data_IF_002415842770
#
_entry.id   IF_002415842770
#
_cell.length_a   1.000
_cell.length_b   1.000
_cell.length_c   1.000
_cell.angle_alpha   90.00
_cell.angle_beta   90.00
_cell.angle_gamma   90.00
#
_symmetry.space_group_name_H-M   'P 1'
#
loop_
_entity.id
_entity.type
_entity.pdbx_description
1 polymer ?
#
# COMPACT_ATOMS: atom_id res chain seq x y z
N UNK A 1 9.45 0.93 -5.72
CA UNK A 1 10.37 1.92 -7.17
C UNK A 1 9.01 3.19 -7.19
N UNK A 2 7.99 2.78 -7.40
CA UNK A 2 6.76 4.22 -8.27
C UNK A 2 7.01 4.77 -6.95
N UNK A 3 6.71 4.72 -5.41
CA UNK A 3 6.81 5.67 -4.10
C UNK A 3 7.90 6.49 -4.10
N UNK A 4 9.23 5.37 -4.06
CA UNK A 4 10.48 6.35 -4.24
C UNK A 4 10.97 7.10 -5.42
N UNK A 5 10.70 6.84 -6.20
CA UNK A 5 11.26 7.89 -7.58
C UNK A 5 10.03 8.66 -7.18
N UNK A 6 8.39 8.92 -6.68
CA UNK A 6 7.94 10.06 -6.42
C UNK A 6 8.55 10.95 -5.84
N UNK A 7 8.95 10.34 -4.39
CA UNK A 7 9.86 11.00 -3.51
C UNK A 7 10.96 11.99 -3.87
N UNK A 8 11.88 11.12 -4.97
CA UNK A 8 13.06 11.70 -5.20
C UNK A 8 12.49 13.12 -5.95
N UNK A 9 11.30 12.70 -7.38
CA UNK A 9 11.41 14.01 -7.81
C UNK A 9 10.82 15.01 -7.53
N UNK A 10 9.60 14.75 -6.44
CA UNK A 10 8.88 16.45 -5.51
C UNK A 10 8.82 16.36 -4.61
N UNK A 11 9.70 15.39 -3.59
CA UNK A 11 10.08 15.62 -2.26
C UNK A 11 11.34 15.85 -1.56
N UNK A 12 12.12 14.69 -1.97
CA UNK A 12 13.53 14.75 -1.35
C UNK A 12 14.33 14.22 -2.56
N UNK A 13 15.03 15.49 -3.36
CA UNK A 13 15.42 14.65 -4.33
C UNK A 13 17.16 14.16 -3.88
N UNK A 14 17.89 14.45 -2.97
CA UNK A 14 18.44 13.80 -2.69
C UNK A 14 18.69 12.11 -1.85
N UNK A 15 17.32 11.89 -2.34
CA UNK A 15 17.07 10.07 -2.08
C UNK A 15 17.76 9.39 -3.27
N UNK A 16 18.53 8.23 -2.74
CA UNK A 16 18.94 7.18 -3.84
C UNK A 16 18.20 6.19 -4.21
N UNK A 17 17.36 5.59 -3.49
CA UNK A 17 16.07 4.95 -4.10
C UNK A 17 16.59 4.01 -4.38
N UNK A 18 17.62 3.38 -4.89
CA UNK A 18 18.37 2.33 -5.62
C UNK A 18 19.81 2.15 -5.61
N UNK A 19 20.55 1.12 -5.92
CA UNK A 19 21.76 0.86 -5.74
C UNK A 19 22.11 1.37 -4.68
N UNK A 20 21.68 0.76 -3.66
CA UNK A 20 22.39 0.95 -2.20
C UNK A 20 23.90 0.19 -2.29
N UNK A 21 25.36 0.70 -1.48
CA UNK A 21 25.80 0.52 -1.30
C UNK A 21 26.42 -0.44 -0.19
N UNK A 22 25.74 0.50 0.96
CA UNK A 22 25.73 -0.04 2.33
C UNK A 22 24.42 -0.18 3.35
N UNK A 23 24.11 -0.37 4.48
CA UNK A 23 22.94 -0.34 4.97
C UNK A 23 22.83 0.94 5.04
N UNK A 24 23.60 2.26 5.85
CA UNK A 24 24.14 3.33 6.26
C UNK A 24 23.45 4.43 5.15
N UNK A 25 23.35 4.04 3.60
CA UNK A 25 22.71 4.71 2.92
C UNK A 25 21.62 4.84 2.84
N UNK A 26 21.02 2.81 3.01
CA UNK A 26 19.50 2.67 3.20
C UNK A 26 19.31 3.55 4.54
N UNK A 27 19.13 3.19 5.78
CA UNK A 27 18.79 3.82 6.41
C UNK A 27 18.74 5.49 6.40
N UNK A 28 19.86 6.17 5.75
CA UNK A 28 19.80 7.76 5.51
C UNK A 28 18.48 7.92 4.60
N UNK A 29 18.64 7.44 3.71
CA UNK A 29 17.10 7.61 2.53
C UNK A 29 15.84 7.21 3.59
N UNK A 30 15.83 6.36 4.68
CA UNK A 30 14.46 6.13 5.46
C UNK A 30 14.33 7.01 6.05
N UNK A 31 15.54 7.17 7.08
CA UNK A 31 15.41 8.67 7.94
C UNK A 31 14.75 9.47 7.08
N UNK A 32 15.13 10.11 6.02
CA UNK A 32 14.60 11.17 4.99
C UNK A 32 13.72 11.13 5.59
N UNK A 33 12.70 10.04 4.91
CA UNK A 33 11.50 10.20 4.82
C UNK A 33 10.74 10.07 5.89
N UNK A 34 11.26 9.32 6.77
CA UNK A 34 10.08 9.51 8.20
C UNK A 34 10.42 10.30 9.13
N UNK A 35 11.50 11.91 9.05
CA UNK A 35 11.58 12.60 9.61
C UNK A 35 10.67 13.84 8.53
N UNK A 36 10.83 12.98 7.03
CA UNK A 36 9.70 14.37 6.35
C UNK A 36 8.11 13.88 6.98
N UNK A 37 7.85 12.78 6.79
CA UNK A 37 6.70 12.42 7.35
C UNK A 37 6.41 12.76 8.50
N UNK A 38 6.95 12.63 9.66
CA UNK A 38 6.75 13.37 11.07
C UNK A 38 6.97 14.73 10.92
N UNK A 39 7.70 15.35 9.99
CA UNK A 39 7.08 16.90 10.36
C UNK A 39 6.18 17.14 9.47
N UNK A 40 5.68 16.60 8.76
CA UNK A 40 4.47 16.94 8.00
C UNK A 40 3.25 16.59 9.06
N UNK A 41 3.27 15.37 9.74
CA UNK A 41 2.21 15.02 10.36
C UNK A 41 2.13 16.30 11.33
N UNK A 42 3.17 16.81 12.10
CA UNK A 42 3.31 17.96 12.67
C UNK A 42 2.75 19.33 12.28
N UNK A 43 2.90 19.78 11.29
CA UNK A 43 2.61 20.70 10.59
C UNK A 43 3.90 21.45 10.25
N UNK A 44 4.66 20.87 10.46
CA UNK A 44 6.13 22.41 10.64
C UNK A 44 6.77 21.54 8.92
N UNK A 45 6.51 20.16 8.04
CA UNK A 45 6.80 20.82 7.03
C UNK A 45 5.84 21.02 5.97
N UNK A 46 5.56 21.61 5.24
CA UNK A 46 4.03 21.68 4.13
C UNK A 46 4.72 21.23 3.01
N UNK A 47 5.92 22.09 2.54
CA UNK A 47 6.32 22.04 0.96
C UNK A 47 7.47 21.46 1.03
N UNK A 48 8.04 20.71 0.17
CA UNK A 48 9.02 20.05 0.05
C UNK A 48 10.30 21.29 -0.64
N UNK A 49 11.85 21.07 -0.86
CA UNK A 49 12.50 21.72 -1.21
C UNK A 49 12.68 21.91 -2.99
N UNK A 50 11.78 21.66 -3.93
CA UNK A 50 11.67 21.37 -5.15
C UNK A 50 10.14 22.44 -5.27
N UNK A 51 9.59 22.59 -4.37
CA UNK A 51 8.47 23.54 -3.99
C UNK A 51 6.84 22.52 -4.21
N UNK A 52 7.23 21.52 -4.18
CA UNK A 52 5.76 20.90 -3.70
C UNK A 52 5.25 20.53 -2.82
N UNK A 53 3.83 20.54 -2.72
CA UNK A 53 3.28 20.36 -0.85
C UNK A 53 3.71 18.75 -0.89
N UNK A 54 4.38 18.78 0.47
CA UNK A 54 4.83 17.40 0.28
C UNK A 54 3.71 16.63 0.66
N UNK A 55 2.10 16.84 1.67
CA UNK A 55 1.26 15.97 1.71
C UNK A 55 0.10 15.72 0.53
N UNK A 56 0.30 16.24 -0.52
CA UNK A 56 -0.52 16.20 -1.82
C UNK A 56 0.41 15.24 -2.63
N UNK A 57 1.86 15.71 -2.70
CA UNK A 57 2.93 14.54 -3.54
C UNK A 57 2.62 13.10 -3.34
N UNK A 58 2.78 12.91 -1.27
CA UNK A 58 3.16 11.75 -0.74
C UNK A 58 1.47 10.88 -1.14
N UNK A 59 0.55 11.83 -1.22
CA UNK A 59 -0.82 11.04 -1.26
C UNK A 59 -0.70 10.90 -3.28
N UNK A 60 -0.19 11.15 -3.79
CA UNK A 60 -0.23 11.07 -5.41
C UNK A 60 1.01 9.89 -5.33
N UNK A 61 1.81 9.80 -4.53
CA UNK A 61 2.74 8.74 -4.42
C UNK A 61 2.09 7.42 -4.26
N UNK A 62 1.89 7.52 -3.25
CA UNK A 62 0.81 6.18 -2.42
C UNK A 62 -0.56 5.45 -3.57
N UNK A 63 -1.22 6.40 -4.03
CA UNK A 63 -2.06 6.59 -5.21
C UNK A 63 -1.30 5.75 -6.40
N UNK A 64 -0.76 6.32 -6.60
CA UNK A 64 0.06 5.51 -8.08
C UNK A 64 0.83 4.18 -7.94
N UNK A 65 1.17 3.85 -6.34
CA UNK A 65 1.71 2.75 -5.93
C UNK A 65 0.88 1.90 -5.57
N UNK A 66 -0.60 1.92 -5.09
CA UNK A 66 -1.49 1.01 -5.09
C UNK A 66 -1.70 1.02 -3.74
N UNK A 67 -1.33 1.84 -3.09
CA UNK A 67 -1.17 1.86 -1.65
C UNK A 67 -2.73 2.75 -0.55
N UNK A 68 -3.08 1.46 0.25
CA UNK A 68 -4.48 1.94 0.69
C UNK A 68 -4.96 3.33 1.08
N UNK A 69 -5.85 3.45 1.30
CA UNK A 69 -6.35 4.98 1.48
C UNK A 69 -6.85 5.29 2.92
N UNK A 70 -6.97 4.00 3.51
CA UNK A 70 -6.77 3.65 5.23
C UNK A 70 -5.85 3.33 5.53
N UNK A 71 -5.94 3.50 7.33
CA UNK A 71 -4.44 3.08 7.99
C UNK A 71 -4.73 2.68 9.44
N UNK A 72 -4.30 2.44 9.88
CA UNK A 72 -4.76 1.83 11.61
C UNK A 72 -5.41 3.21 11.95
N UNK A 73 -5.25 4.15 11.71
CA UNK A 73 -5.81 5.53 12.50
C UNK A 73 -7.01 6.30 11.88
N UNK A 74 -6.71 5.93 10.22
CA UNK A 74 -7.42 7.29 10.08
C UNK A 74 -8.24 6.11 8.73
N UNK A 75 -9.75 6.42 8.65
CA UNK A 75 -10.37 5.10 8.01
C UNK A 75 -10.78 5.68 6.78
N UNK A 76 -9.89 6.86 6.23
CA UNK A 76 -10.69 7.13 4.87
C UNK A 76 -11.70 8.54 4.45
N UNK A 77 -12.65 8.70 5.69
CA UNK A 77 -13.75 9.80 5.55
C UNK A 77 -14.22 10.34 6.60
N UNK A 78 -13.53 9.92 7.85
CA UNK A 78 -13.84 10.76 9.24
C UNK A 78 -13.36 12.36 8.97
N UNK A 79 -14.26 13.30 8.87
CA UNK A 79 -13.85 14.60 9.11
C UNK A 79 -14.18 15.20 10.48
N UNK A 80 -12.81 16.28 10.85
CA UNK A 80 -13.19 16.59 12.40
C UNK A 80 -14.48 17.06 12.57
N UNK A 81 -15.21 16.44 13.96
CA UNK A 81 -16.16 17.45 14.65
C UNK A 81 -16.65 18.69 14.27
N UNK A 82 -15.11 19.40 14.58
CA UNK A 82 -15.33 20.75 14.72
C UNK A 82 -15.60 21.12 13.41
N UNK A 83 -16.07 21.12 12.35
CA UNK A 83 -15.95 21.47 10.85
C UNK A 83 -17.98 21.74 11.08
N UNK A 84 -18.44 20.63 11.43
CA UNK A 84 -19.90 20.52 11.80
C UNK A 84 -20.16 21.85 12.68
N UNK A 85 -19.63 22.19 13.61
CA UNK A 85 -19.64 22.97 14.98
C UNK A 85 -19.61 24.52 14.76
N UNK A 86 -17.87 24.73 14.04
CA UNK A 86 -17.43 26.03 13.74
C UNK A 86 -17.71 26.16 12.33
N UNK A 87 -17.80 25.59 11.68
CA UNK A 87 -17.88 25.79 9.86
C UNK A 87 -16.40 25.79 9.18
N UNK A 88 -16.21 25.78 8.54
CA UNK A 88 -15.12 25.48 7.49
C UNK A 88 -14.09 26.43 7.76
N UNK A 89 -14.22 27.95 7.75
CA UNK A 89 -13.62 28.52 7.83
C UNK A 89 -12.98 28.79 9.33
N UNK A 90 -13.94 28.95 10.27
CA UNK A 90 -13.28 28.73 11.78
C UNK A 90 -12.34 27.49 12.24
N UNK A 91 -13.02 26.24 11.38
CA UNK A 91 -12.09 25.12 11.64
C UNK A 91 -10.97 25.20 11.15
N UNK A 92 -10.80 25.55 10.19
CA UNK A 92 -9.30 25.54 9.23
C UNK A 92 -8.66 26.70 10.09
N UNK A 93 -8.99 28.15 10.45
CA UNK A 93 -7.88 29.01 11.31
C UNK A 93 -7.87 28.01 12.59
N UNK A 94 -8.46 27.83 13.42
CA UNK A 94 -8.34 27.07 14.84
C UNK A 94 -7.43 25.54 14.40
N UNK A 95 -7.08 25.87 12.76
CA UNK A 95 -6.36 24.48 12.55
C UNK A 95 -7.13 23.01 13.01
N UNK A 96 -8.19 22.79 12.95
CA UNK A 96 -8.65 20.97 13.07
C UNK A 96 -8.27 20.33 11.32
N UNK A 97 -8.20 19.42 11.54
CA UNK A 97 -8.14 18.66 10.93
C UNK A 97 -8.39 17.19 11.22
N UNK A 98 -9.20 16.27 10.22
CA UNK A 98 -8.79 16.52 8.32
C UNK A 98 -10.23 17.14 7.83
N UNK A 99 -10.15 18.51 7.22
CA UNK A 99 -11.23 18.91 6.57
C UNK A 99 -12.45 18.42 5.86
N UNK A 100 -11.76 17.16 5.32
CA UNK A 100 -12.41 16.43 4.37
C UNK A 100 -12.35 15.08 4.26
N UNK A 101 -13.06 13.69 3.43
CA UNK A 101 -12.32 12.40 3.37
C UNK A 101 -10.91 12.15 3.03
N UNK A 102 -11.19 12.87 1.67
CA UNK A 102 -9.62 13.36 0.88
C UNK A 102 -8.11 13.48 1.62
N UNK A 103 -8.86 14.71 2.88
CA UNK A 103 -7.92 14.90 3.64
C UNK A 103 -7.32 13.79 4.75
N UNK A 104 -8.45 12.65 5.22
CA UNK A 104 -8.55 11.82 6.24
C UNK A 104 -7.44 10.95 5.35
N UNK A 105 -7.48 10.63 4.17
CA UNK A 105 -7.12 9.32 3.18
C UNK A 105 -5.47 10.22 2.85
N UNK A 106 -5.47 11.33 2.51
CA UNK A 106 -4.04 11.79 2.81
C UNK A 106 -3.06 11.88 3.84
N UNK A 107 -3.44 12.23 5.12
CA UNK A 107 -3.45 11.46 6.45
C UNK A 107 -2.69 10.14 7.16
N UNK A 108 -4.06 9.20 6.06
CA UNK A 108 -3.86 7.83 6.04
C UNK A 108 -2.35 7.13 5.09
N UNK A 109 -2.17 7.66 4.11
CA UNK A 109 -1.30 7.89 3.49
C UNK A 109 0.41 8.27 3.89
N UNK A 110 0.10 8.94 4.74
CA UNK A 110 1.18 9.15 5.24
C UNK A 110 1.83 8.07 6.46
N UNK A 111 1.01 7.76 7.04
CA UNK A 111 1.46 5.93 7.36
C UNK A 111 1.89 5.43 6.66
N UNK A 112 1.21 4.99 5.68
CA UNK A 112 1.59 3.92 4.17
C UNK A 112 2.37 3.81 3.84
N UNK A 113 2.86 5.22 3.62
CA UNK A 113 4.01 5.27 2.79
C UNK A 113 5.05 5.24 3.88
N UNK A 114 4.92 5.93 5.18
CA UNK A 114 6.11 5.01 5.80
C UNK A 114 6.18 3.88 5.83
N UNK A 115 5.48 3.03 6.49
CA UNK A 115 5.68 1.45 6.17
C UNK A 115 5.68 0.86 4.85
N UNK A 116 5.57 1.58 4.07
CA UNK A 116 5.86 0.99 2.49
C UNK A 116 7.49 1.53 2.50
N UNK A 117 7.75 2.44 2.19
CA UNK A 117 9.55 3.03 2.39
C UNK A 117 9.82 2.31 3.21
N UNK A 118 9.64 1.79 4.67
CA UNK A 118 10.77 0.69 5.09
C UNK A 118 11.00 -0.38 4.78
N UNK A 119 10.04 -1.04 4.17
CA UNK A 119 9.91 -2.67 3.46
C UNK A 119 11.00 -2.08 2.29
N UNK A 120 10.00 -0.78 1.30
CA UNK A 120 10.68 -0.18 0.18
C UNK A 120 11.99 -0.01 -0.14
N UNK A 121 12.68 0.44 1.34
CA UNK A 121 14.32 0.66 1.33
C UNK A 121 15.17 -0.35 1.78
N UNK A 122 14.66 -1.04 2.59
CA UNK A 122 15.31 -2.06 3.05
C UNK A 122 15.42 -2.79 2.77
N UNK A 123 14.00 -3.37 2.29
CA UNK A 123 14.15 -5.03 1.37
C UNK A 123 14.98 -4.70 -0.10
N UNK A 124 14.83 -3.42 -0.30
CA UNK A 124 15.71 -3.14 -1.23
C UNK A 124 17.17 -3.89 -1.70
N UNK A 125 17.28 -2.81 -0.34
CA UNK A 125 19.02 -2.98 0.08
C UNK A 125 19.12 -4.44 -0.04
N UNK A 126 18.32 -5.43 0.51
CA UNK A 126 19.29 -7.02 1.00
C UNK A 126 18.68 -7.33 -0.47
N UNK A 127 17.61 -7.37 -0.98
CA UNK A 127 17.43 -8.20 -2.09
C UNK A 127 18.73 -7.96 -2.80
N UNK A 128 19.21 -6.42 -3.23
CA UNK A 128 20.19 -6.01 -4.28
C UNK A 128 22.11 -6.39 -3.79
N UNK A 129 21.68 -6.24 -2.57
CA UNK A 129 22.99 -7.56 -1.78
C UNK A 129 22.66 -9.01 -1.82
N UNK A 130 22.08 -9.34 -2.12
CA UNK A 130 21.82 -10.53 -2.71
C UNK A 130 21.83 -10.95 -3.80
N UNK A 131 21.38 -10.44 -4.50
CA UNK A 131 21.58 -10.02 -6.33
C UNK A 131 23.07 -10.30 -6.52
N UNK A 132 23.95 -9.49 -5.96
CA UNK A 132 25.00 -8.83 -6.18
C UNK A 132 26.38 -9.84 -5.91
N UNK A 133 25.83 -11.13 -4.59
CA UNK A 133 26.46 -12.13 -3.92
C UNK A 133 26.22 -13.37 -5.41
N UNK A 134 24.78 -13.28 -5.46
CA UNK A 134 24.39 -14.50 -6.52
C UNK A 134 24.99 -14.55 -7.85
N UNK A 135 24.88 -13.13 -8.56
CA UNK A 135 25.23 -12.62 -10.04
C UNK A 135 26.73 -12.12 -10.25
N UNK A 136 27.11 -12.13 -9.28
CA UNK A 136 29.22 -11.52 -8.77
C UNK A 136 28.72 -9.91 -9.35
N UNK A 137 28.03 -9.47 -9.42
CA UNK A 137 27.46 -8.07 -9.65
C UNK A 137 28.60 -6.93 -8.69
N UNK A 138 29.88 -6.22 -9.48
CA UNK A 138 30.60 -5.42 -8.87
C UNK A 138 29.81 -4.39 -8.26
N UNK A 139 30.53 -4.03 -6.43
CA UNK A 139 29.66 -3.03 -5.96
C UNK A 139 29.73 -1.86 -7.08
N UNK A 140 30.42 -1.46 -7.69
CA UNK A 140 30.37 -0.25 -8.74
C UNK A 140 29.13 -0.49 -9.97
N UNK A 141 29.08 -1.56 -10.07
CA UNK A 141 27.59 -1.43 -11.15
C UNK A 141 26.12 -1.64 -10.42
N UNK A 142 25.47 -1.11 -11.06
CA UNK A 142 23.82 -1.21 -10.85
C UNK A 142 23.44 -2.58 -10.31
N UNK A 143 22.86 -2.71 -9.15
CA UNK A 143 22.24 -3.91 -8.67
C UNK A 143 20.60 -3.66 -8.97
N UNK A 144 20.00 -2.73 -9.21
CA UNK A 144 18.88 -2.06 -9.36
C UNK A 144 18.24 -4.09 -10.10
N UNK A 145 16.83 -3.90 -9.81
CA UNK A 145 16.35 -5.27 -10.34
C UNK A 145 14.51 -4.79 -10.90
N UNK A 146 14.19 -4.09 -10.58
CA UNK A 146 13.52 -2.89 -11.15
C UNK A 146 13.47 -2.23 -11.79
N UNK A 147 12.89 -1.78 -13.25
CA UNK A 147 12.76 -0.91 -14.20
C UNK A 147 11.89 -0.08 -13.71
N UNK A 148 12.46 1.60 -14.01
CA UNK A 148 11.40 2.64 -14.08
C UNK A 148 11.69 3.26 -15.54
N UNK A 149 12.86 3.05 -16.50
CA UNK A 149 12.61 3.78 -17.48
C UNK A 149 11.77 4.63 -18.17
N UNK A 150 10.69 3.24 -18.72
CA UNK A 150 9.75 3.61 -19.73
C UNK A 150 8.52 3.98 -18.65
N UNK A 151 8.21 4.01 -17.19
CA UNK A 151 7.03 3.99 -16.85
C UNK A 151 6.30 5.14 -16.86
N UNK A 152 4.91 5.22 -17.60
CA UNK A 152 3.92 6.54 -17.44
C UNK A 152 3.57 6.63 -16.03
N UNK A 153 3.91 7.53 -14.93
CA UNK A 153 3.08 7.48 -13.67
C UNK A 153 1.88 8.32 -13.84
N UNK A 154 1.74 9.34 -14.91
CA UNK A 154 0.10 9.31 -15.29
C UNK A 154 -0.66 7.71 -15.33
N UNK A 155 -0.13 7.39 -16.28
CA UNK A 155 -1.19 5.96 -16.41
C UNK A 155 -1.81 5.27 -15.01
N UNK A 156 -0.44 5.42 -13.85
CA UNK A 156 -1.09 4.80 -12.58
C UNK A 156 -2.22 5.21 -12.06
N UNK A 157 -2.35 6.52 -12.64
CA UNK A 157 -3.55 7.09 -11.26
C UNK A 157 -4.63 7.27 -12.38
N UNK A 158 -5.52 6.17 -11.66
CA UNK A 158 -6.87 5.84 -12.33
C UNK A 158 -8.04 7.06 -12.58
N UNK A 159 -8.73 6.70 -13.45
CA UNK A 159 -9.89 8.01 -13.69
C UNK A 159 -10.77 8.41 -12.49
N UNK A 160 -10.87 7.30 -11.95
CA UNK A 160 -11.42 7.18 -10.49
C UNK A 160 -11.30 7.99 -9.21
N UNK A 161 -9.65 7.43 -9.51
CA UNK A 161 -8.85 7.63 -8.15
C UNK A 161 -8.23 9.37 -8.37
N UNK A 162 -8.71 9.96 -9.73
CA UNK A 162 -8.31 11.49 -10.36
C UNK A 162 -9.54 12.05 -9.81
N UNK A 163 -10.77 11.29 -10.39
CA UNK A 163 -12.38 11.95 -9.71
C UNK A 163 -12.49 12.47 -8.34
N UNK A 164 -12.09 11.29 -7.48
CA UNK A 164 -12.34 11.11 -6.22
C UNK A 164 -11.60 11.76 -5.47
N UNK A 165 -10.09 11.94 -5.74
CA UNK A 165 -8.96 12.60 -4.76
C UNK A 165 -8.42 13.96 -5.34
N UNK A 166 -9.08 14.35 -7.27
CA UNK A 166 -8.99 15.44 -7.51
C UNK A 166 -8.93 16.79 -6.80
N UNK A 167 -9.95 17.00 -6.00
CA UNK A 167 -9.76 18.05 -5.24
C UNK A 167 -8.40 18.26 -4.07
N UNK A 168 -8.43 17.15 -3.54
CA UNK A 168 -7.60 16.53 -2.16
C UNK A 168 -6.19 17.10 -3.27
N UNK A 169 -5.99 16.15 -4.01
CA UNK A 169 -4.69 17.07 -4.33
C UNK A 169 -4.29 18.01 -5.93
N UNK A 170 -5.29 18.97 -5.43
CA UNK A 170 -5.25 20.21 -6.32
C UNK A 170 -5.40 21.31 -5.01
N UNK A 171 -5.61 20.58 -3.84
CA UNK A 171 -5.78 21.64 -2.68
C UNK A 171 -3.98 22.22 -1.87
N UNK A 172 -4.42 23.41 -3.03
CA UNK A 172 -2.81 24.09 -2.82
C UNK A 172 -3.05 25.52 -2.75
N UNK A 173 -3.07 26.06 -2.41
CA UNK A 173 -2.37 28.11 -2.70
C UNK A 173 -1.21 27.99 -3.47
N UNK A 174 0.29 26.94 -3.25
CA UNK A 174 1.36 26.96 -4.11
C UNK A 174 1.46 27.31 -5.69
N UNK A 175 0.73 26.44 -6.08
CA UNK A 175 0.11 26.28 -7.73
C UNK A 175 -0.57 26.10 -7.78
N UNK A 176 -1.67 26.43 -8.90
CA UNK A 176 -2.62 26.27 -9.72
C UNK A 176 -2.61 24.60 -10.53
N UNK A 177 -3.51 23.85 -10.43
CA UNK A 177 -3.48 22.25 -11.33
C UNK A 177 -2.28 21.62 -10.95
N UNK A 178 -2.41 21.84 -9.65
CA UNK A 178 -0.61 20.79 -8.81
C UNK A 178 -0.60 19.56 -9.15
N UNK A 179 -1.91 18.89 -9.54
CA UNK A 179 -2.13 17.49 -9.04
C UNK A 179 -1.35 17.22 -11.16
N UNK A 180 -1.61 18.02 -12.08
CA UNK A 180 -1.07 17.63 -13.62
C UNK A 180 -0.11 18.23 -13.60
N UNK A 181 0.49 19.56 -13.02
CA UNK A 181 2.17 20.00 -12.68
C UNK A 181 2.66 18.54 -12.21
N UNK A 182 2.54 18.29 -10.82
CA UNK A 182 3.09 17.30 -10.34
C UNK A 182 3.36 15.94 -11.50
N UNK A 183 2.44 15.35 -12.12
CA UNK A 183 2.40 14.49 -12.98
C UNK A 183 3.29 14.64 -14.01
N UNK A 184 3.08 15.67 -14.69
CA UNK A 184 3.71 16.23 -15.83
C UNK A 184 5.45 16.25 -15.45
N UNK A 185 5.65 16.67 -14.32
CA UNK A 185 6.81 16.93 -13.73
C UNK A 185 8.02 15.23 -13.29
N UNK A 186 6.92 14.17 -13.04
CA UNK A 186 7.54 12.37 -12.74
C UNK A 186 7.31 12.28 -14.37
N UNK A 187 6.51 12.65 -14.84
CA UNK A 187 6.73 12.08 -16.72
C UNK A 187 7.70 12.57 -17.78
N UNK A 188 8.31 14.03 -16.85
CA UNK A 188 9.25 14.33 -18.18
C UNK A 188 10.32 13.51 -18.21
N UNK A 189 10.93 12.75 -17.46
CA UNK A 189 12.06 11.37 -17.42
C UNK A 189 11.70 11.07 -18.41
N UNK A 190 10.25 10.74 -18.43
CA UNK A 190 10.00 9.06 -18.99
C UNK A 190 11.21 9.14 -20.67
N UNK A 191 11.53 7.80 -20.68
CA UNK A 191 12.82 7.15 -21.73
C UNK A 191 13.81 7.26 -21.46
N UNK A 192 14.43 8.54 -20.08
CA UNK A 192 15.56 8.92 -19.52
C UNK A 192 16.33 7.91 -18.94
N UNK A 193 17.40 7.34 -19.47
CA UNK A 193 17.99 6.26 -18.56
C UNK A 193 18.71 6.82 -17.46
N UNK A 194 19.38 8.28 -17.58
CA UNK A 194 20.22 9.20 -16.79
C UNK A 194 19.38 9.41 -15.92
N UNK A 195 18.11 9.88 -15.74
CA UNK A 195 17.34 10.72 -14.65
C UNK A 195 16.38 9.11 -13.67
N UNK A 196 16.52 8.29 -14.25
CA UNK A 196 15.90 7.12 -14.12
C UNK A 196 16.43 5.63 -13.70
N UNK A 197 15.95 4.49 -13.19
CA UNK A 197 16.24 3.27 -12.53
C UNK A 197 16.39 2.33 -13.81
N UNK A 198 17.13 1.81 -14.60
CA UNK A 198 16.97 0.95 -15.34
C UNK A 198 17.50 -0.39 -14.57
N UNK A 199 16.60 -1.48 -14.99
CA UNK A 199 16.91 -2.77 -14.30
C UNK A 199 18.36 -3.20 -14.62
N UNK A 200 19.27 -4.05 -13.88
CA UNK A 200 20.21 -5.35 -14.41
C UNK A 200 19.78 -6.32 -14.58
N UNK A 201 20.15 -6.90 -16.14
CA UNK A 201 19.48 -8.15 -16.46
C UNK A 201 19.99 -9.44 -15.42
N UNK A 202 21.15 -9.37 -15.15
CA UNK A 202 22.09 -9.95 -13.93
C UNK A 202 21.14 -9.97 -12.69
N UNK A 203 20.74 -8.77 -12.09
CA UNK A 203 20.39 -8.87 -10.77
C UNK A 203 19.36 -9.38 -11.08
N UNK A 204 18.10 -8.87 -11.95
CA UNK A 204 16.41 -9.20 -11.86
C UNK A 204 16.63 -11.31 -12.31
N UNK A 205 17.53 -11.70 -13.22
CA UNK A 205 17.90 -13.21 -13.04
C UNK A 205 18.07 -13.68 -11.84
N UNK A 206 18.75 -12.99 -10.57
CA UNK A 206 19.27 -13.59 -9.88
C UNK A 206 18.16 -13.43 -8.87
N UNK A 207 17.54 -12.65 -8.39
CA UNK A 207 16.24 -12.18 -7.84
C UNK A 207 14.79 -12.91 -8.04
N UNK A 208 14.94 -13.48 -8.86
CA UNK A 208 14.19 -14.21 -9.75
C UNK A 208 14.25 -15.92 -9.98
N UNK A 209 15.44 -16.09 -9.36
CA UNK A 209 15.91 -17.78 -9.16
C UNK A 209 15.93 -17.72 -7.27
N UNK A 210 15.49 -16.55 -6.32
CA UNK A 210 15.60 -16.93 -5.11
C UNK A 210 14.22 -17.74 -4.86
N UNK A 211 13.84 -18.72 -4.20
CA UNK A 211 12.75 -19.42 -3.39
C UNK A 211 11.79 -18.06 -3.34
N UNK A 212 10.77 -18.82 -3.99
CA UNK A 212 9.34 -18.38 -4.04
C UNK A 212 8.06 -19.31 -4.08
N UNK A 213 7.15 -19.04 -3.64
CA UNK A 213 5.78 -19.69 -4.16
C UNK A 213 5.32 -19.43 -4.61
N UNK A 214 5.20 -21.33 -6.03
CA UNK A 214 4.62 -21.23 -7.04
C UNK A 214 3.18 -21.35 -7.05
N UNK A 215 2.63 -20.40 -7.84
CA UNK A 215 1.03 -20.96 -7.95
C UNK A 215 0.65 -21.95 -8.06
N UNK A 216 1.20 -23.44 -7.94
CA UNK A 216 0.97 -24.64 -8.64
C UNK A 216 0.78 -24.94 -7.45
N UNK A 217 -0.88 -25.90 -7.92
CA UNK A 217 -1.89 -26.25 -6.59
C UNK A 217 -1.07 -27.98 -6.40
N UNK A 218 -0.31 -28.56 -5.39
CA UNK A 218 -0.52 -29.45 -5.23
C UNK A 218 -1.05 -29.98 -3.64
N UNK A 219 -1.35 -29.00 -2.64
CA UNK A 219 -2.17 -29.40 -1.64
C UNK A 219 -3.53 -29.17 -1.14
N UNK A 220 -4.51 -28.96 -0.68
CA UNK A 220 -5.18 -28.25 -0.39
C UNK A 220 -4.76 -26.20 0.17
N UNK A 221 -5.37 -25.41 -0.45
CA UNK A 221 -5.14 -24.49 0.36
C UNK A 221 -6.10 -23.13 0.45
N UNK A 222 -5.90 -22.63 1.63
CA UNK A 222 -6.37 -21.47 1.86
C UNK A 222 -5.96 -20.07 2.06
N UNK A 223 -6.16 -18.87 1.29
CA UNK A 223 -5.50 -17.85 1.42
C UNK A 223 -6.17 -16.92 2.19
N UNK A 224 -6.08 -16.05 3.29
CA UNK A 224 -6.61 -15.20 4.11
C UNK A 224 -5.64 -13.79 3.70
N UNK A 225 -5.98 -13.00 3.20
CA UNK A 225 -5.48 -11.36 3.30
C UNK A 225 -5.84 -10.36 3.78
N UNK A 226 -5.62 -9.48 4.04
CA UNK A 226 -6.14 -8.11 4.69
C UNK A 226 -6.32 -7.52 3.50
N UNK A 227 -7.50 -6.73 3.23
CA UNK A 227 -7.67 -6.15 1.95
C UNK A 227 -6.82 -4.82 1.59
N UNK A 228 -6.56 -3.78 3.21
CA UNK A 228 -5.87 -2.68 2.92
C UNK A 228 -4.92 -2.98 3.81
N UNK A 229 -4.12 -3.92 3.37
CA UNK A 229 -2.60 -4.07 3.95
C UNK A 229 -1.57 -3.71 3.05
N UNK A 230 -0.74 -2.41 3.61
CA UNK A 230 -0.16 -0.95 3.00
C UNK A 230 1.58 -2.30 2.87
N UNK A 231 2.01 -3.23 3.46
CA UNK A 231 3.25 -4.12 2.79
C UNK A 231 2.55 -5.37 1.50
N UNK A 232 1.69 -5.62 1.75
CA UNK A 232 1.14 -7.21 0.75
C UNK A 232 -0.35 -6.29 0.03
N UNK A 233 -0.27 -5.53 -0.88
CA UNK A 233 -1.48 -5.19 -1.40
C UNK A 233 -2.01 -6.85 -2.24
N UNK A 234 -3.40 -6.72 -1.49
CA UNK A 234 -4.42 -7.83 -1.23
C UNK A 234 -4.47 -9.20 -3.24
N UNK A 235 -4.45 -7.97 -4.07
CA UNK A 235 -4.08 -8.15 -5.73
C UNK A 235 -2.74 -9.04 -5.89
N UNK A 236 -1.96 -9.37 -5.10
CA UNK A 236 -0.90 -10.35 -4.81
C UNK A 236 -1.74 -11.47 -4.74
N UNK A 237 -2.75 -12.28 -3.69
CA UNK A 237 -3.15 -13.10 -3.53
C UNK A 237 -4.30 -13.21 -4.01
N UNK A 238 -5.10 -12.40 -4.77
CA UNK A 238 -5.83 -13.00 -6.01
C UNK A 238 -4.70 -13.67 -7.72
N UNK A 239 -4.16 -12.75 -7.32
CA UNK A 239 -3.14 -13.53 -8.57
C UNK A 239 -2.53 -14.31 -8.43
N UNK A 240 -2.08 -14.95 -7.26
CA UNK A 240 -1.63 -16.23 -6.66
C UNK A 240 -2.69 -16.82 -6.90
N UNK A 241 -3.98 -17.31 -6.44
CA UNK A 241 -4.73 -17.70 -6.55
C UNK A 241 -5.50 -17.90 -7.97
N UNK A 242 -5.58 -17.39 -8.54
CA UNK A 242 -5.70 -17.00 -10.26
C UNK A 242 -4.77 -18.50 -10.41
N UNK A 243 -3.44 -18.36 -10.42
CA UNK A 243 -2.56 -19.31 -10.91
C UNK A 243 -2.60 -20.81 -10.06
N UNK A 244 -2.97 -21.20 -8.89
CA UNK A 244 -3.21 -22.21 -8.26
C UNK A 244 -4.39 -22.92 -8.69
N UNK A 245 -5.63 -22.10 -9.54
CA UNK A 245 -6.57 -22.31 -9.60
C UNK A 245 -6.70 -23.31 -11.30
N UNK A 246 -5.92 -22.50 -12.02
CA UNK A 246 -5.44 -22.39 -13.46
C UNK A 246 -4.60 -24.34 -13.32
N UNK A 247 -3.19 -24.01 -11.78
CA UNK A 247 -2.69 -25.39 -12.05
C UNK A 247 -3.79 -26.71 -11.30
N UNK A 248 -4.69 -26.23 -10.67
CA UNK A 248 -5.37 -27.44 -10.69
C UNK A 248 -6.67 -28.06 -11.02
N UNK A 249 -6.76 -27.31 -12.31
CA UNK A 249 -7.83 -27.09 -13.61
C UNK A 249 -8.02 -28.71 -13.65
N UNK A 250 -7.73 -29.72 -13.44
CA UNK A 250 -7.51 -30.93 -14.02
C UNK A 250 -8.24 -31.73 -12.46
N UNK A 251 -7.83 -31.19 -11.47
CA UNK A 251 -8.53 -31.67 -10.15
C UNK A 251 -10.47 -32.61 -9.76
N UNK A 252 -10.21 -33.48 -9.80
CA UNK A 252 -11.83 -34.03 -9.62
C UNK A 252 -12.30 -33.14 -8.46
N UNK A 253 -11.76 -32.56 -7.56
CA UNK A 253 -12.62 -31.69 -6.37
C UNK A 253 -10.97 -30.51 -6.12
N UNK A 254 -11.01 -29.69 -6.67
CA UNK A 254 -10.33 -28.72 -6.30
C UNK A 254 -10.31 -27.67 -5.25
N UNK A 255 -9.57 -28.16 -4.09
CA UNK A 255 -9.88 -27.66 -2.83
C UNK A 255 -8.91 -26.19 -2.71
N UNK A 256 -9.40 -25.61 -3.01
CA UNK A 256 -8.47 -24.01 -2.62
C UNK A 256 -9.73 -22.47 -2.38
N UNK A 257 -9.45 -22.49 -1.63
CA UNK A 257 -10.17 -20.81 -1.33
C UNK A 257 -9.38 -19.24 -0.57
N UNK A 258 -9.90 -18.33 -1.02
CA UNK A 258 -9.51 -17.24 -0.90
C UNK A 258 -10.75 -16.35 -0.36
N UNK A 259 -9.81 -15.64 0.88
CA UNK A 259 -10.53 -14.58 2.09
C UNK A 259 -10.08 -13.54 1.86
N UNK A 260 -10.71 -12.22 2.59
CA UNK A 260 -9.60 -10.93 2.19
C UNK A 260 -11.13 -10.55 3.61
N UNK A 261 -9.80 -10.30 4.38
CA UNK A 261 -10.47 -9.35 5.41
C UNK A 261 -11.29 -7.83 5.31
N UNK A 262 -12.10 -7.37 5.64
CA UNK A 262 -12.57 -6.18 5.73
C UNK A 262 -12.49 -5.23 6.79
N UNK A 263 -12.32 -4.10 6.95
CA UNK A 263 -12.69 -3.09 8.06
C UNK A 263 -13.63 -3.07 8.51
N UNK A 264 -13.71 -2.91 10.04
CA UNK A 264 -14.75 -2.40 10.59
C UNK A 264 -15.75 -0.99 9.86
N UNK A 265 -16.91 -0.96 9.95
CA UNK A 265 -17.19 -0.19 9.62
C UNK A 265 -16.75 1.47 9.87
N UNK A 266 -16.86 2.23 8.89
CA UNK A 266 -16.36 3.81 8.92
C UNK A 266 -16.86 4.37 10.36
N UNK A 267 -15.61 5.26 10.67
CA UNK A 267 -15.96 6.13 12.14
C UNK A 267 -14.97 5.67 13.45
N UNK A 268 -13.70 4.34 12.83
CA UNK A 268 -13.08 4.13 13.25
C UNK A 268 -11.80 5.23 14.02
N UNK A 269 -11.55 6.31 12.98
CA UNK A 269 -10.57 7.68 13.17
C UNK A 269 -11.30 8.24 14.69
N UNK A 270 -11.02 7.97 15.62
CA UNK A 270 -11.55 9.00 16.98
C UNK A 270 -10.63 10.42 17.03
N UNK A 271 -11.27 11.17 17.59
CA UNK A 271 -11.19 12.25 18.37
C UNK A 271 -11.04 12.93 19.88
N UNK A 272 -10.22 13.18 20.48
CA UNK A 272 -10.59 13.97 21.97
C UNK A 272 -11.44 14.99 21.67
N UNK A 273 -11.94 15.35 22.99
CA UNK A 273 -12.91 16.50 22.81
C UNK A 273 -11.99 17.62 22.92
N UNK A 274 -12.71 18.60 21.58
CA UNK A 274 -11.98 19.93 21.07
C UNK A 274 -10.78 19.71 20.87
N UNK A 275 -10.21 18.19 19.99
CA UNK A 275 -9.24 17.66 19.39
C UNK A 275 -9.16 18.34 17.93
N UNK A 276 -7.89 19.36 17.88
CA UNK A 276 -7.47 19.23 16.82
C UNK A 276 -6.94 18.52 15.22
N UNK A 277 -6.47 17.61 15.97
CA UNK A 277 -6.56 16.08 14.92
C UNK A 277 -7.07 15.14 15.40
N UNK A 278 -6.63 13.84 14.63
CA UNK A 278 -7.10 12.34 15.43
C UNK A 278 -6.27 12.16 16.48
N UNK A 279 -6.83 11.67 17.04
CA UNK A 279 -6.14 10.57 18.31
C UNK A 279 -5.60 9.41 18.25
N UNK A 280 -4.61 9.00 17.88
CA UNK A 280 -3.71 8.16 17.48
C UNK A 280 -4.31 6.87 18.25
N UNK A 281 -3.79 7.11 19.81
CA UNK A 281 -4.26 6.01 21.01
C UNK A 281 -5.21 5.69 20.67
N UNK A 282 -6.62 6.91 20.93
CA UNK A 282 -8.39 6.39 20.91
C UNK A 282 -8.58 5.50 19.95
N UNK A 283 -7.83 5.92 18.47
CA UNK A 283 -8.17 5.57 17.34
C UNK A 283 -7.81 3.67 17.16
N UNK A 284 -6.63 3.47 17.94
CA UNK A 284 -5.55 2.13 17.82
C UNK A 284 -6.33 1.25 18.79
N UNK A 285 -7.22 1.95 20.57
CA UNK A 285 -7.53 1.34 21.35
C UNK A 285 -8.79 0.67 21.54
N UNK A 286 -9.41 1.78 19.94
CA UNK A 286 -10.64 0.95 19.61
C UNK A 286 -11.38 -0.14 19.26
N UNK A 287 -9.42 -0.67 18.49
CA UNK A 287 -9.15 -1.57 17.56
C UNK A 287 -10.11 -2.38 16.85
N UNK A 288 -10.71 -1.97 15.57
CA UNK A 288 -11.29 -1.96 14.83
C UNK A 288 -11.44 -1.58 14.01
N UNK A 289 -10.02 -1.19 13.75
CA UNK A 289 -9.48 -0.86 12.05
C UNK A 289 -9.63 -1.96 11.53
N UNK A 290 -9.11 -3.38 11.37
CA UNK A 290 -8.96 -3.91 10.64
C UNK A 290 -8.22 -3.58 9.40
N UNK A 291 -7.19 -2.87 9.25
CA UNK A 291 -6.08 -2.34 8.73
C UNK A 291 -4.98 -2.75 8.72
N UNK A 292 -3.89 -2.62 7.87
CA UNK A 292 -2.60 -3.37 8.42
C UNK A 292 -2.00 -4.33 7.48
N UNK A 293 -0.81 -4.46 7.96
CA UNK A 293 -0.18 -6.11 7.44
C UNK A 293 -0.64 -7.36 8.59
N UNK A 294 -1.30 -8.25 8.25
CA UNK A 294 -1.79 -9.54 8.75
C UNK A 294 -2.49 -9.08 10.41
N UNK A 295 -3.57 -8.04 9.79
CA UNK A 295 -4.48 -7.46 10.95
C UNK A 295 -5.51 -8.64 11.24
N UNK A 296 -5.14 -9.22 11.51
CA UNK A 296 -6.63 -10.52 11.52
C UNK A 296 -6.62 -10.68 12.90
N UNK A 297 -5.82 -9.77 14.03
CA UNK A 297 -6.54 -10.08 15.59
C UNK A 297 -7.33 -8.75 15.82
N UNK A 298 -7.32 -8.10 15.18
CA UNK A 298 -8.10 -6.68 15.04
C UNK A 298 -9.87 -7.27 15.48
N UNK A 299 -10.16 -7.38 14.25
CA UNK A 299 -11.95 -7.71 14.46
C UNK A 299 -11.92 -8.85 15.18
N UNK A 300 -12.16 -9.15 16.15
CA UNK A 300 -12.96 -10.36 16.94
C UNK A 300 -11.78 -11.28 17.37
N UNK A 301 -10.57 -10.45 17.62
CA UNK A 301 -9.05 -10.87 18.92
C UNK A 301 -8.75 -12.78 17.81
N UNK A 302 -8.78 -12.73 16.75
CA UNK A 302 -8.11 -13.32 16.38
C UNK A 302 -8.85 -14.27 15.81
N UNK A 303 -10.17 -14.64 15.56
CA UNK A 303 -11.32 -15.53 14.94
C UNK A 303 -11.00 -15.85 13.71
N UNK A 304 -10.98 -15.07 12.79
CA UNK A 304 -10.33 -14.90 11.58
C UNK A 304 -9.21 -16.07 11.01
N UNK A 305 -7.74 -16.25 11.98
CA UNK A 305 -6.94 -16.95 11.91
C UNK A 305 -7.75 -18.58 12.32
N UNK A 306 -8.26 -18.39 13.14
CA UNK A 306 -8.93 -19.70 13.76
C UNK A 306 -9.50 -20.81 12.88
N UNK A 307 -10.87 -19.50 12.51
CA UNK A 307 -11.98 -20.16 11.40
C UNK A 307 -11.27 -20.14 10.18
N UNK A 308 -10.06 -19.79 9.90
CA UNK A 308 -9.50 -20.20 8.57
C UNK A 308 -8.62 -21.32 8.58
N UNK A 309 -7.90 -21.50 10.05
CA UNK A 309 -7.45 -23.01 10.05
C UNK A 309 -9.01 -24.00 10.18
N UNK A 310 -9.96 -24.06 11.08
CA UNK A 310 -10.82 -24.71 10.91
C UNK A 310 -11.45 -25.16 9.47
N UNK A 311 -11.74 -23.83 8.66
CA UNK A 311 -11.88 -24.01 7.28
C UNK A 311 -11.03 -24.71 6.42
N UNK A 312 -9.88 -24.89 6.35
CA UNK A 312 -8.54 -25.65 5.88
C UNK A 312 -8.61 -27.13 6.32
N UNK A 313 -9.02 -27.12 7.68
CA UNK A 313 -9.06 -28.80 8.21
C UNK A 313 -10.28 -29.60 7.37
N UNK A 314 -11.66 -28.42 7.60
CA UNK A 314 -13.11 -29.17 6.35
C UNK A 314 -12.92 -29.51 5.32
N UNK A 315 -11.89 -28.53 4.76
CA UNK A 315 -11.66 -28.86 3.21
C UNK A 315 -10.55 -30.10 2.62
N UNK A 316 -9.90 -30.08 3.78
CA UNK A 316 -8.74 -31.19 3.86
C UNK A 316 -9.92 -32.33 3.50
N UNK A 317 -10.89 -32.36 4.62
CA UNK A 317 -11.25 -33.35 4.66
C UNK A 317 -12.84 -33.66 4.24
N UNK A 318 -13.09 -32.74 3.49
CA UNK A 318 -14.35 -33.01 2.10
C UNK A 318 -14.31 -33.39 0.79
N UNK A 319 -14.79 -34.67 0.80
CA UNK A 319 -15.26 -36.00 0.09
C UNK A 319 -16.33 -35.82 -1.45
N UNK A 320 -16.82 -34.20 -1.17
CA UNK A 320 -17.78 -34.08 -1.96
C UNK A 320 -17.57 -32.58 -2.34
N UNK A 321 -18.50 -31.59 -3.62
CA UNK A 321 -18.48 -29.97 -3.73
C UNK A 321 -19.26 -29.82 -2.74
N UNK A 322 -20.30 -30.38 -2.05
CA UNK A 322 -21.30 -30.45 -1.06
C UNK A 322 -20.41 -29.92 0.10
N UNK A 323 -19.58 -31.14 0.49
CA UNK A 323 -18.64 -30.74 1.59
C UNK A 323 -18.02 -29.52 1.72
N UNK A 324 -17.48 -29.41 0.69
CA UNK A 324 -16.10 -28.36 0.11
C UNK A 324 -16.75 -27.01 -0.11
N UNK A 325 -18.28 -26.70 -0.02
CA UNK A 325 -18.92 -25.67 -0.20
C UNK A 325 -19.34 -25.43 1.27
N UNK A 326 -20.11 -26.43 2.06
CA UNK A 326 -19.80 -26.13 3.60
C UNK A 326 -18.69 -25.80 4.45
N UNK A 327 -17.69 -26.46 4.23
CA UNK A 327 -16.13 -26.08 4.74
C UNK A 327 -15.98 -24.33 4.44
N UNK A 328 -16.15 -24.36 2.72
CA UNK A 328 -15.87 -22.91 2.88
C UNK A 328 -16.55 -21.58 3.50
N UNK A 329 -17.96 -22.10 4.02
CA UNK A 329 -19.18 -21.10 4.37
C UNK A 329 -18.97 -21.26 5.61
N UNK A 330 -17.79 -21.42 6.88
CA UNK A 330 -17.14 -21.49 7.70
C UNK A 330 -16.39 -20.40 7.78
N UNK A 331 -15.38 -19.71 6.72
CA UNK A 331 -14.73 -18.60 7.00
C UNK A 331 -15.71 -17.61 6.44
N UNK A 332 -16.71 -17.50 5.34
CA UNK A 332 -17.64 -16.59 4.98
C UNK A 332 -18.63 -16.27 5.88
N UNK A 333 -18.32 -16.88 6.76
CA UNK A 333 -19.64 -16.08 7.90
C UNK A 333 -18.72 -16.05 9.26
N UNK A 334 -17.12 -15.77 9.03
CA UNK A 334 -16.36 -14.92 10.10
C UNK A 334 -16.91 -13.52 9.81
N UNK A 335 -16.59 -12.74 11.19
CA UNK A 335 -16.76 -11.48 11.76
C UNK A 335 -16.05 -10.79 10.89
N UNK A 336 -15.51 -9.69 9.90
CA UNK A 336 -14.71 -9.00 9.33
C UNK A 336 -14.00 -9.52 8.24
N UNK A 337 -14.66 -10.44 7.72
CA UNK A 337 -14.51 -11.46 6.45
C UNK A 337 -15.32 -11.06 5.41
N UNK A 338 -14.65 -10.58 4.08
CA UNK A 338 -15.69 -10.01 3.20
C UNK A 338 -16.60 -11.62 2.91
N UNK A 339 -18.23 -11.34 3.02
CA UNK A 339 -19.00 -12.51 2.83
C UNK A 339 -19.58 -12.18 1.39
N UNK A 340 -18.97 -11.12 0.53
CA UNK A 340 -19.17 -10.96 -0.83
C UNK A 340 -18.73 -12.36 -1.77
N UNK A 341 -18.85 -13.23 -2.65
CA UNK A 341 -18.50 -14.44 -2.85
C UNK A 341 -17.83 -13.74 -4.41
N UNK A 342 -18.31 -12.45 -4.65
CA UNK A 342 -18.12 -11.85 -5.94
C UNK A 342 -16.64 -10.96 -6.25
N UNK A 343 -16.43 -10.80 -4.43
CA UNK A 343 -15.49 -9.56 -4.15
C UNK A 343 -14.16 -10.06 -4.76
N UNK A 344 -13.25 -9.03 -5.68
CA UNK A 344 -12.38 -9.12 -6.07
C UNK A 344 -11.32 -7.68 -5.62
N UNK A 345 -10.56 -7.90 -4.92
CA UNK A 345 -9.22 -6.75 -4.41
C UNK A 345 -9.12 -5.86 -5.58
N UNK A 346 -8.16 -4.56 -5.60
CA UNK A 346 -7.42 -3.83 -6.75
C UNK A 346 -7.00 -4.30 -7.20
N UNK A 347 -6.90 -4.27 -8.56
CA UNK A 347 -5.60 -4.92 -9.91
C UNK A 347 -4.36 -4.17 -9.24
N UNK A 348 -3.34 -4.99 -8.83
CA UNK A 348 -1.84 -4.57 -8.95
C UNK A 348 -1.70 -3.27 -10.01
N UNK A 349 -1.21 -2.26 -9.65
CA UNK A 349 -0.61 -1.58 -10.40
C UNK A 349 0.64 -1.68 -11.20
N UNK A 350 0.52 -2.19 -12.11
CA UNK A 350 1.52 -2.63 -13.39
C UNK A 350 2.67 -1.29 -14.33
N UNK A 351 3.56 -0.65 -13.45
CA UNK A 351 4.02 0.47 -14.26
C UNK A 351 4.30 -0.01 -15.29
N UNK A 352 5.13 -1.64 -15.98
CA UNK A 352 5.30 -1.57 -17.44
C UNK A 352 4.67 -2.20 -17.68
N UNK A 353 3.06 -2.25 -17.64
CA UNK A 353 2.01 -2.53 -18.70
C UNK A 353 2.27 -2.06 -20.21
N UNK A 354 2.48 -3.15 -21.12
CA UNK A 354 1.95 -2.38 -22.44
C UNK A 354 0.84 -2.01 -22.65
#
# INVERSE_FOLDING_TARGET
>A
MTVMYTWKTLIAPTLRVANYQSYTQALSDLGTVLTTLGGVGAGTISTSAVGYPVAQANLLAGLMAGLPTKSTVYDGQTVNPAYATLGTLAAVVGGYSPASAGANSAAAMLQNVGGAAALGILGRYELEQRARAIASIPATTTANFNDNINVSYTNLLSSEQRGEFGDTLNASTVMPNLLNAMLAKLDASKGDATARFGANAAAVAAVRALPAAKGVYSVPTLLISTTYDPIVAAGNTSEFYAKLAKSGAKSKLLKIAQYYTVPSPDGYTKFAAGGKSPDAAASAAANTSGVGHCAFFGIAGGTQITNAVTTLNAMVNAKTASALKKAKAIEYATAGVNNDGQYEPDALKRPNAK
#
